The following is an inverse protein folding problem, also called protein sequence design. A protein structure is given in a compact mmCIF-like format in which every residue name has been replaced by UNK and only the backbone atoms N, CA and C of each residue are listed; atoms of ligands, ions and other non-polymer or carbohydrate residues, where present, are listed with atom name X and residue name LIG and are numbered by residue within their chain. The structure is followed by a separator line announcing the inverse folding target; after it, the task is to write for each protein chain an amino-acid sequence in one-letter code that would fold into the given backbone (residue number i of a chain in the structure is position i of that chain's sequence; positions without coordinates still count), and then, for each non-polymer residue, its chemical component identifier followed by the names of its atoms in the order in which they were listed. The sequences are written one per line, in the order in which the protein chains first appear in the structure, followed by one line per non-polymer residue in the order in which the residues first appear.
data_IF_457133626601
#
_entry.id   IF_457133626601
#
_cell.length_a   1.000
_cell.length_b   1.000
_cell.length_c   1.000
_cell.angle_alpha   90.00
_cell.angle_beta   90.00
_cell.angle_gamma   90.00
#
_symmetry.space_group_name_H-M   'P 1'
#
loop_
_entity.id
_entity.type
_entity.pdbx_description
1 polymer ?
#
# COMPACT_ATOMS: atom_id res chain seq x y z
N UNK A 1 0.63 18.69 -46.91
CA UNK A 1 1.02 17.17 -46.12
C UNK A 1 1.70 17.49 -44.74
N UNK A 2 0.59 18.31 -43.69
CA UNK A 2 1.60 18.39 -42.73
C UNK A 2 1.01 17.34 -42.06
N UNK A 3 2.20 16.70 -41.29
CA UNK A 3 2.46 15.57 -40.18
C UNK A 3 2.20 15.83 -38.99
N UNK A 4 1.22 16.05 -38.19
CA UNK A 4 0.66 16.37 -36.87
C UNK A 4 1.28 14.98 -35.86
N UNK A 5 2.57 15.61 -35.58
CA UNK A 5 3.38 15.10 -34.33
C UNK A 5 2.94 15.51 -33.04
N UNK A 6 1.77 14.35 -32.22
CA UNK A 6 2.08 14.66 -30.81
C UNK A 6 3.31 14.62 -30.29
N UNK A 7 3.99 15.84 -29.85
CA UNK A 7 4.25 15.75 -28.56
C UNK A 7 3.89 15.30 -27.82
N UNK A 8 5.00 14.50 -26.45
CA UNK A 8 4.53 13.63 -24.98
C UNK A 8 4.63 15.26 -24.70
N UNK A 9 2.87 15.37 -23.65
CA UNK A 9 3.03 16.68 -22.56
C UNK A 9 4.21 16.74 -21.87
N UNK A 10 4.79 17.45 -21.25
CA UNK A 10 5.99 17.54 -20.26
C UNK A 10 4.78 17.16 -19.03
N UNK A 11 5.28 16.43 -18.21
CA UNK A 11 4.96 16.05 -16.77
C UNK A 11 4.48 16.99 -16.23
N UNK A 12 3.14 17.25 -15.95
CA UNK A 12 2.34 18.31 -15.14
C UNK A 12 3.27 18.10 -13.57
N UNK A 13 3.49 19.29 -13.18
CA UNK A 13 4.34 19.24 -11.60
C UNK A 13 2.67 18.22 -10.37
N UNK A 14 3.37 17.36 -9.73
CA UNK A 14 2.88 16.24 -8.94
C UNK A 14 1.03 17.49 -8.66
N UNK A 15 1.14 18.73 -8.21
CA UNK A 15 0.12 19.05 -7.78
C UNK A 15 -1.21 19.08 -9.05
N UNK A 16 -1.00 19.93 -10.08
CA UNK A 16 -1.87 19.58 -11.05
C UNK A 16 -2.16 18.52 -11.62
N UNK A 17 -1.62 17.09 -11.19
CA UNK A 17 -2.13 15.89 -11.47
C UNK A 17 -3.09 15.76 -10.64
N UNK A 18 -3.84 15.92 -9.06
CA UNK A 18 -3.97 15.82 -7.90
C UNK A 18 -5.48 16.73 -8.49
N UNK A 19 -5.18 17.97 -9.11
CA UNK A 19 -6.12 19.10 -9.18
C UNK A 19 -7.09 18.64 -10.78
N UNK A 20 -6.34 17.99 -11.33
CA UNK A 20 -7.46 17.62 -12.51
C UNK A 20 -8.02 16.25 -12.26
N UNK A 21 -7.17 15.27 -11.98
CA UNK A 21 -8.42 13.89 -11.47
C UNK A 21 -9.44 14.46 -10.79
N UNK A 22 -9.74 15.58 -9.90
CA UNK A 22 -10.77 15.99 -8.95
C UNK A 22 -11.70 16.80 -9.78
N UNK A 23 -10.94 17.42 -11.29
CA UNK A 23 -11.55 18.54 -11.76
C UNK A 23 -13.06 17.91 -12.43
N UNK A 24 -14.25 17.79 -12.71
CA UNK A 24 -15.56 17.27 -13.44
C UNK A 24 -15.32 17.86 -14.72
N UNK A 25 -14.60 19.30 -15.13
CA UNK A 25 -15.13 19.21 -16.55
C UNK A 25 -14.10 19.48 -17.51
N UNK A 26 -12.94 18.50 -16.74
CA UNK A 26 -11.74 18.05 -17.70
C UNK A 26 -12.13 16.30 -17.85
N UNK A 27 -11.64 16.27 -19.16
CA UNK A 27 -12.38 14.86 -19.74
C UNK A 27 -11.88 13.81 -19.39
N UNK A 28 -12.52 12.72 -19.34
CA UNK A 28 -12.74 11.42 -18.85
C UNK A 28 -11.27 10.58 -18.78
N UNK A 29 -10.75 10.68 -19.79
CA UNK A 29 -9.06 10.20 -20.25
C UNK A 29 -7.99 10.95 -19.38
N UNK A 30 -7.89 12.36 -19.42
CA UNK A 30 -7.19 12.93 -18.58
C UNK A 30 -7.57 13.03 -17.17
N UNK A 31 -8.45 12.96 -16.62
CA UNK A 31 -8.87 12.71 -15.16
C UNK A 31 -8.41 11.19 -15.03
N UNK A 32 -8.59 10.21 -15.95
CA UNK A 32 -7.92 9.00 -15.16
C UNK A 32 -6.32 8.85 -15.51
N UNK A 33 -5.42 9.48 -16.35
CA UNK A 33 -4.20 9.47 -16.47
C UNK A 33 -3.73 10.26 -14.86
N UNK A 34 -4.86 11.30 -14.44
CA UNK A 34 -4.11 11.98 -13.74
C UNK A 34 -4.61 11.32 -11.92
N UNK A 35 -5.93 10.00 -12.23
CA UNK A 35 -6.21 9.61 -11.03
C UNK A 35 -5.02 8.38 -10.77
N UNK A 36 -4.18 7.74 -11.48
CA UNK A 36 -3.33 6.88 -11.20
C UNK A 36 -2.13 7.22 -10.25
N UNK A 37 -1.93 8.89 -10.66
CA UNK A 37 -1.06 9.31 -9.22
C UNK A 37 -1.90 9.77 -8.32
N UNK A 38 -2.95 10.45 -8.26
CA UNK A 38 -4.10 11.04 -7.29
C UNK A 38 -4.21 9.27 -6.13
N UNK A 39 -4.73 8.48 -6.80
CA UNK A 39 -5.10 7.24 -5.86
C UNK A 39 -3.82 6.74 -5.35
N UNK A 40 -2.57 7.07 -5.65
CA UNK A 40 -1.56 6.54 -5.23
C UNK A 40 -0.87 7.48 -4.00
N UNK A 41 -1.42 8.82 -4.27
CA UNK A 41 -1.40 9.46 -2.83
C UNK A 41 -2.20 9.67 -2.18
N UNK A 42 -3.24 8.66 -2.26
CA UNK A 42 -4.31 9.13 -1.23
C UNK A 42 -5.40 9.81 -1.51
N UNK A 43 -5.22 10.82 -2.40
CA UNK A 43 -6.01 11.78 -2.41
C UNK A 43 -7.84 11.23 -3.46
N UNK A 44 -7.41 10.37 -4.12
CA UNK A 44 -8.56 9.41 -4.29
C UNK A 44 -8.94 8.73 -3.77
N UNK A 45 -10.33 8.42 -3.37
CA UNK A 45 -10.78 7.24 -2.43
C UNK A 45 -10.82 6.20 -3.72
N UNK A 46 -10.78 4.53 -3.00
CA UNK A 46 -11.24 3.53 -4.16
C UNK A 46 -12.94 3.67 -4.44
N UNK A 47 -14.03 4.46 -3.99
CA UNK A 47 -15.26 4.30 -4.46
C UNK A 47 -14.85 5.98 -5.60
N UNK A 48 -14.59 6.74 -5.46
CA UNK A 48 -14.16 7.66 -6.25
C UNK A 48 -13.62 7.27 -7.88
N UNK A 49 -12.41 6.11 -7.55
CA UNK A 49 -11.77 5.88 -8.76
C UNK A 49 -12.79 5.02 -9.33
N UNK A 50 -13.58 3.66 -8.75
CA UNK A 50 -14.46 3.34 -9.42
C UNK A 50 -15.56 3.67 -10.50
N UNK A 51 -15.88 5.39 -9.88
CA UNK A 51 -17.28 5.73 -10.29
C UNK A 51 -16.22 6.42 -11.23
N UNK A 52 -15.05 6.89 -11.43
CA UNK A 52 -14.80 7.27 -12.76
C UNK A 52 -14.15 6.19 -13.72
N UNK A 53 -14.27 5.16 -13.32
CA UNK A 53 -13.98 3.74 -13.93
C UNK A 53 -15.29 3.52 -15.00
N UNK A 54 -16.34 3.97 -14.06
CA UNK A 54 -17.68 3.39 -14.50
C UNK A 54 -18.31 4.22 -15.58
N UNK A 55 -18.05 5.87 -15.29
CA UNK A 55 -17.69 6.70 -16.38
C UNK A 55 -17.36 6.51 -17.31
N UNK A 56 -16.19 6.17 -17.47
CA UNK A 56 -15.17 5.39 -18.75
C UNK A 56 -16.30 4.52 -19.74
N UNK A 57 -16.40 3.46 -18.73
CA UNK A 57 -17.01 2.31 -19.34
C UNK A 57 -18.48 2.86 -19.73
N UNK A 58 -19.35 3.31 -19.64
CA UNK A 58 -20.79 4.45 -20.30
C UNK A 58 -20.28 5.23 -21.33
N UNK A 59 -19.21 6.11 -21.32
CA UNK A 59 -18.67 6.88 -22.35
C UNK A 59 -18.18 6.09 -23.40
N UNK A 60 -19.36 6.08 -24.44
CA UNK A 60 -18.19 5.15 -25.86
C UNK A 60 -17.74 6.19 -26.80
N UNK A 61 -17.27 7.57 -26.28
CA UNK A 61 -16.20 7.95 -26.80
C UNK A 61 -15.12 7.98 -26.66
N UNK A 62 -15.10 7.22 -25.41
CA UNK A 62 -13.69 6.81 -24.58
C UNK A 62 -13.16 5.52 -25.19
N UNK A 63 -11.89 5.34 -25.41
CA UNK A 63 -11.28 4.18 -26.50
C UNK A 63 -9.72 3.80 -25.96
N UNK A 64 -9.46 2.95 -26.62
CA UNK A 64 -8.01 2.38 -26.34
C UNK A 64 -7.96 1.41 -25.28
N UNK A 65 -6.97 1.95 -24.15
CA UNK A 65 -6.28 1.32 -22.73
C UNK A 65 -7.39 1.48 -21.72
N UNK A 66 -8.03 2.92 -21.76
CA UNK A 66 -8.95 3.73 -20.39
C UNK A 66 -10.21 2.59 -20.90
N UNK A 67 -10.95 2.24 -21.76
CA UNK A 67 -11.65 1.42 -22.04
C UNK A 67 -11.76 0.12 -21.59
N UNK A 68 -10.01 -0.81 -22.09
CA UNK A 68 -9.89 -1.68 -21.24
C UNK A 68 -9.72 -1.86 -20.06
N UNK A 69 -9.32 -0.95 -19.47
CA UNK A 69 -8.98 -0.65 -18.10
C UNK A 69 -10.42 -0.04 -16.89
N UNK A 70 -11.16 -0.01 -17.73
CA UNK A 70 -13.01 -0.04 -17.33
C UNK A 70 -13.58 -1.59 -17.99
N UNK A 71 -13.24 -2.51 -18.64
CA UNK A 71 -13.48 -3.40 -19.22
C UNK A 71 -12.92 -4.08 -18.26
N UNK A 72 -12.03 -4.48 -17.68
CA UNK A 72 -11.72 -5.30 -16.89
C UNK A 72 -11.92 -5.10 -15.62
N UNK A 73 -11.41 -3.98 -14.97
CA UNK A 73 -12.42 -3.15 -13.70
C UNK A 73 -14.00 -3.73 -13.36
N UNK A 74 -14.97 -3.81 -14.20
CA UNK A 74 -16.14 -4.58 -14.51
C UNK A 74 -15.71 -6.22 -14.18
N UNK A 75 -15.11 -6.95 -15.16
CA UNK A 75 -14.41 -7.73 -14.89
C UNK A 75 -13.96 -8.47 -13.78
N UNK A 76 -13.01 -7.77 -12.95
CA UNK A 76 -12.66 -7.87 -11.63
C UNK A 76 -14.32 -8.03 -10.78
N UNK A 77 -15.11 -7.71 -10.90
CA UNK A 77 -16.16 -7.38 -9.99
C UNK A 77 -17.42 -8.99 -10.79
N UNK A 78 -17.55 -8.37 -12.16
CA UNK A 78 -18.66 -9.42 -12.44
C UNK A 78 -18.38 -10.72 -13.35
N UNK A 79 -17.25 -11.50 -13.24
CA UNK A 79 -17.05 -12.81 -13.98
C UNK A 79 -17.10 -13.72 -12.30
N UNK A 80 -17.38 -15.03 -12.75
CA UNK A 80 -18.00 -15.76 -12.16
C UNK A 80 -16.87 -16.70 -11.12
N UNK A 81 -15.73 -17.06 -11.66
CA UNK A 81 -14.30 -17.55 -11.18
C UNK A 81 -13.83 -16.75 -10.36
N UNK A 82 -13.67 -17.12 -8.95
CA UNK A 82 -12.62 -16.09 -8.09
C UNK A 82 -10.89 -15.75 -8.68
N UNK A 83 -10.11 -16.72 -9.77
CA UNK A 83 -9.12 -16.70 -10.62
C UNK A 83 -9.27 -15.69 -11.56
N UNK A 84 -10.29 -16.01 -12.50
CA UNK A 84 -10.67 -15.00 -13.32
C UNK A 84 -10.86 -13.53 -12.63
N UNK A 85 -11.30 -13.73 -11.80
CA UNK A 85 -11.64 -11.78 -11.11
C UNK A 85 -10.21 -11.46 -10.87
N UNK A 86 -9.46 -12.18 -10.62
CA UNK A 86 -7.98 -12.09 -9.70
C UNK A 86 -7.48 -11.35 -10.66
N UNK A 87 -7.08 -12.09 -11.94
CA UNK A 87 -6.68 -12.02 -13.66
C UNK A 87 -7.09 -10.99 -13.85
N UNK A 88 -7.90 -10.38 -13.88
CA UNK A 88 -8.41 -8.84 -14.32
C UNK A 88 -8.11 -7.50 -13.66
N UNK A 89 -7.63 -8.15 -12.04
CA UNK A 89 -7.61 -7.14 -11.73
C UNK A 89 -6.03 -6.87 -11.70
N UNK A 90 -4.85 -8.44 -11.72
CA UNK A 90 -3.88 -8.11 -12.05
C UNK A 90 -3.06 -7.58 -13.53
N UNK A 91 -4.37 -7.67 -14.42
CA UNK A 91 -4.04 -6.85 -16.17
C UNK A 91 -4.15 -5.11 -15.69
N UNK A 92 -5.31 -5.04 -14.89
CA UNK A 92 -4.99 -3.30 -14.27
C UNK A 92 -3.72 -3.42 -14.02
N UNK A 93 -3.18 -3.66 -12.63
CA UNK A 93 -1.65 -3.49 -12.08
C UNK A 93 -0.70 -3.75 -12.84
N UNK A 94 -0.34 -4.60 -13.82
CA UNK A 94 0.94 -4.77 -14.95
C UNK A 94 0.40 -4.16 -15.72
N UNK A 95 -0.40 -3.67 -16.00
CA UNK A 95 -0.97 -2.32 -17.44
C UNK A 95 -0.21 -0.93 -16.75
N UNK A 96 -0.36 -1.01 -15.75
CA UNK A 96 -0.05 0.62 -15.12
C UNK A 96 1.60 1.02 -15.68
N UNK A 97 1.53 2.26 -15.72
CA UNK A 97 2.90 2.91 -16.09
C UNK A 97 3.34 3.44 -14.65
N UNK A 98 4.27 2.37 -13.93
CA UNK A 98 4.93 2.45 -12.94
C UNK A 98 4.83 2.16 -11.48
N UNK A 99 5.23 1.98 -10.49
CA UNK A 99 5.18 2.10 -9.50
C UNK A 99 3.85 2.33 -8.40
N UNK A 100 3.59 3.81 -8.75
CA UNK A 100 2.58 4.64 -8.38
C UNK A 100 1.67 4.36 -8.66
N UNK A 101 1.54 4.25 -10.21
CA UNK A 101 0.08 3.38 -10.90
C UNK A 101 -0.04 2.68 -10.89
N UNK A 102 0.56 1.47 -10.46
CA UNK A 102 0.67 -0.12 -10.32
C UNK A 102 -0.53 -0.26 -8.96
N UNK A 103 0.26 0.93 -7.75
CA UNK A 103 -0.53 1.31 -5.83
C UNK A 103 -1.99 1.63 -6.37
N UNK A 104 -1.52 2.73 -7.13
CA UNK A 104 -3.18 3.18 -7.40
C UNK A 104 -3.95 2.36 -7.64
N UNK A 105 -3.56 1.17 -8.95
CA UNK A 105 -4.61 0.44 -9.39
C UNK A 105 -4.60 -0.18 -8.52
N UNK A 106 -3.90 -0.88 -7.33
CA UNK A 106 -4.25 -1.74 -6.43
C UNK A 106 -5.51 -0.95 -5.36
N UNK A 107 -5.09 0.13 -5.29
CA UNK A 107 -6.59 0.91 -4.55
C UNK A 107 -7.99 0.99 -5.63
N UNK A 108 -7.47 0.49 -6.15
CA UNK A 108 -8.93 1.36 -7.21
C UNK A 108 -9.72 -0.44 -7.59
N UNK A 109 -8.41 -1.45 -6.90
CA UNK A 109 -9.82 -2.52 -6.82
C UNK A 109 -9.83 -3.73 -5.91
N UNK A 110 -9.34 -2.58 -4.58
CA UNK A 110 -9.29 -2.77 -3.33
C UNK A 110 -10.96 -3.88 -3.04
N UNK A 111 -12.01 -2.98 -3.18
CA UNK A 111 -13.51 -3.23 -3.27
C UNK A 111 -13.33 -4.74 -4.19
N UNK A 112 -13.26 -5.06 -5.21
CA UNK A 112 -13.41 -6.30 -6.11
C UNK A 112 -12.78 -7.40 -5.26
N UNK A 113 -11.39 -7.09 -5.10
CA UNK A 113 -10.60 -7.96 -4.04
C UNK A 113 -10.95 -8.63 -2.89
N UNK A 114 -11.64 -7.63 -1.66
CA UNK A 114 -12.70 -8.15 -0.91
C UNK A 114 -13.68 -9.13 -1.18
N UNK A 115 -14.20 -8.73 -1.90
CA UNK A 115 -15.22 -9.69 -2.57
C UNK A 115 -14.94 -11.40 -3.35
N UNK A 116 -13.66 -11.43 -3.22
CA UNK A 116 -13.31 -12.83 -3.40
C UNK A 116 -13.17 -13.58 -1.93
N UNK A 117 -13.40 -14.80 -1.81
CA UNK A 117 -13.84 -15.33 -1.05
C UNK A 117 -12.70 -16.21 -0.46
N UNK A 118 -12.26 -16.11 0.89
CA UNK A 118 -10.81 -17.11 0.90
C UNK A 118 -10.86 -18.65 0.79
N UNK A 119 -9.60 -19.07 0.01
CA UNK A 119 -9.43 -20.60 -0.82
C UNK A 119 -8.68 -20.86 -0.87
N UNK A 120 -7.84 -21.84 -0.14
CA UNK A 120 -6.55 -22.74 -0.02
C UNK A 120 -6.29 -22.76 -1.68
N UNK A 121 -6.95 -22.97 -3.07
CA UNK A 121 -7.03 -22.63 -4.34
C UNK A 121 -6.03 -21.13 -4.20
N UNK A 122 -6.46 -20.33 -3.63
CA UNK A 122 -6.21 -19.24 -3.92
C UNK A 122 -5.01 -18.51 -3.00
N UNK A 123 -4.44 -19.27 -2.39
CA UNK A 123 -3.01 -19.56 -1.53
C UNK A 123 -1.97 -18.59 -2.09
N UNK A 124 -1.65 -18.78 -3.37
CA UNK A 124 -0.65 -18.27 -4.11
C UNK A 124 -0.81 -17.00 -3.90
N UNK A 125 -2.11 -16.55 -4.17
CA UNK A 125 -2.42 -15.45 -4.71
C UNK A 125 -3.17 -14.24 -3.68
N UNK A 126 -3.33 -14.54 -2.63
CA UNK A 126 -3.41 -14.28 -1.22
C UNK A 126 -2.88 -13.00 -0.96
N UNK A 127 -1.31 -13.03 -1.04
CA UNK A 127 -0.74 -11.75 -0.47
C UNK A 127 -1.18 -10.52 -1.45
N UNK A 128 -1.33 -10.86 -2.78
CA UNK A 128 -1.49 -9.58 -3.75
C UNK A 128 -3.01 -9.20 -3.62
N UNK A 129 -3.57 -9.49 -3.06
CA UNK A 129 -5.64 -9.40 -2.81
C UNK A 129 -5.34 -8.87 -1.18
N UNK A 130 -4.39 -9.38 -0.41
CA UNK A 130 -4.68 -9.09 1.04
C UNK A 130 -4.01 -7.67 0.75
N UNK A 131 -2.75 -7.29 0.12
CA UNK A 131 -1.86 -5.97 -0.48
C UNK A 131 -3.13 -5.02 -0.77
N UNK A 132 -4.07 -5.66 -1.67
CA UNK A 132 -5.21 -5.07 -2.65
C UNK A 132 -6.14 -4.14 -1.83
N UNK A 133 -6.85 -5.37 -0.76
CA UNK A 133 -7.64 -5.39 0.29
C UNK A 133 -7.22 -3.79 1.63
N UNK A 134 -6.16 -3.80 2.07
CA UNK A 134 -5.93 -2.82 3.28
C UNK A 134 -5.37 -1.29 2.27
N UNK A 135 -4.72 -1.32 0.98
CA UNK A 135 -4.38 -0.30 0.64
C UNK A 135 -5.76 1.01 0.26
N UNK A 136 -7.57 -0.06 0.40
CA UNK A 136 -8.33 0.73 0.64
C UNK A 136 -9.00 0.59 2.18
N UNK A 137 -8.69 0.46 3.12
CA UNK A 137 -9.09 -0.35 4.67
C UNK A 137 -9.63 -1.42 4.48
N UNK A 138 -9.82 -2.11 3.65
CA UNK A 138 -10.77 -3.57 3.75
C UNK A 138 -10.01 -4.24 4.65
N UNK A 139 -9.81 -4.43 6.19
CA UNK A 139 -8.52 -4.68 6.55
C UNK A 139 -9.60 -6.15 7.13
N UNK A 140 -10.74 -6.04 7.77
CA UNK A 140 -12.06 -7.01 8.20
C UNK A 140 -11.63 -8.31 7.26
N UNK A 141 -11.78 -7.66 5.63
CA UNK A 141 -11.78 -8.60 4.68
C UNK A 141 -10.63 -9.70 4.16
N UNK A 142 -9.49 -8.52 4.66
CA UNK A 142 -8.05 -9.05 4.57
C UNK A 142 -7.86 -10.07 5.47
N UNK A 143 -8.15 -10.10 7.24
CA UNK A 143 -8.02 -10.77 8.17
C UNK A 143 -8.93 -12.00 7.74
N UNK A 144 -9.78 -12.07 6.86
CA UNK A 144 -10.33 -13.43 6.49
C UNK A 144 -9.37 -14.38 5.89
N UNK A 145 -8.70 -13.87 5.56
CA UNK A 145 -7.46 -14.92 4.91
C UNK A 145 -6.60 -15.23 6.02
N UNK A 146 -6.14 -14.78 7.14
CA UNK A 146 -5.26 -15.66 7.97
C UNK A 146 -5.28 -17.05 8.14
N UNK A 147 -6.23 -17.83 7.96
CA UNK A 147 -6.42 -19.16 8.04
C UNK A 147 -5.93 -19.99 6.89
N UNK A 148 -5.72 -19.26 5.96
CA UNK A 148 -5.20 -19.57 3.91
C UNK A 148 -3.60 -19.27 4.31
N UNK A 149 -2.71 -18.28 4.20
CA UNK A 149 -1.80 -17.88 4.29
C UNK A 149 -0.66 -18.25 5.47
N UNK A 150 0.28 -18.79 4.55
CA UNK A 150 1.29 -19.65 5.37
C UNK A 150 2.23 -18.56 6.17
N UNK A 151 2.48 -19.44 7.39
CA UNK A 151 3.50 -18.65 8.33
C UNK A 151 4.53 -18.28 7.84
N UNK A 152 5.08 -17.01 7.86
CA UNK A 152 6.36 -16.28 6.58
C UNK A 152 6.24 -15.94 5.70
N UNK A 153 5.30 -15.66 5.22
CA UNK A 153 4.83 -15.16 3.50
C UNK A 153 4.68 -13.76 3.68
N UNK A 154 4.77 -13.13 2.46
CA UNK A 154 3.84 -11.82 2.47
C UNK A 154 2.79 -11.66 3.20
N UNK A 155 1.78 -12.57 2.86
CA UNK A 155 0.37 -12.28 2.88
C UNK A 155 0.21 -12.41 4.66
N UNK A 156 1.46 -13.37 5.34
CA UNK A 156 1.27 -13.58 6.62
C UNK A 156 1.82 -12.33 7.13
N UNK A 157 2.69 -11.51 6.84
CA UNK A 157 3.44 -10.10 7.16
C UNK A 157 2.48 -9.15 7.10
N UNK A 158 1.52 -8.95 5.86
CA UNK A 158 0.68 -8.13 6.14
C UNK A 158 -0.52 -7.96 7.13
N UNK A 159 -1.07 -9.50 7.07
CA UNK A 159 -1.71 -9.59 8.05
C UNK A 159 -1.74 -9.53 9.69
N UNK A 160 -0.15 -9.80 10.13
CA UNK A 160 0.59 -9.65 11.22
C UNK A 160 0.97 -7.94 11.49
N UNK A 161 0.92 -7.42 10.53
CA UNK A 161 0.99 -6.03 10.69
C UNK A 161 -0.16 -5.23 10.66
N UNK A 162 -1.30 -5.84 10.18
CA UNK A 162 -2.92 -5.28 9.97
C UNK A 162 -3.84 -5.35 11.11
N UNK A 163 -3.83 -6.50 11.68
CA UNK A 163 -4.67 -7.63 12.70
C UNK A 163 -4.61 -6.30 13.85
N UNK A 164 -6.16 -5.71 14.22
CA UNK A 164 -6.48 -5.12 15.42
C UNK A 164 -5.84 -6.03 16.16
N UNK A 165 -5.61 -4.76 18.00
CA UNK A 165 -4.95 -5.36 18.95
C UNK A 165 -3.99 -5.97 19.21
N UNK A 166 -3.90 -6.55 20.70
CA UNK A 166 -2.50 -7.12 20.65
C UNK A 166 -3.06 -8.42 19.88
N UNK A 167 -2.06 -8.97 19.23
CA UNK A 167 -1.57 -10.48 18.93
C UNK A 167 -0.44 -11.11 19.57
N UNK A 168 -0.44 -12.24 19.94
CA UNK A 168 0.63 -13.01 19.66
C UNK A 168 2.21 -12.86 19.47
N UNK A 169 2.75 -12.60 20.67
CA UNK A 169 4.24 -11.95 19.82
C UNK A 169 4.78 -13.15 18.84
N UNK A 170 5.44 -12.67 17.96
CA UNK A 170 5.68 -13.11 16.97
C UNK A 170 6.46 -13.87 16.84
N UNK A 171 7.27 -15.33 16.61
CA UNK A 171 8.11 -16.03 16.51
C UNK A 171 9.26 -15.80 15.43
N UNK A 172 10.48 -15.75 16.10
CA UNK A 172 11.69 -15.40 15.18
C UNK A 172 11.85 -16.39 13.67
N UNK A 173 11.40 -17.73 13.79
CA UNK A 173 11.22 -18.42 12.54
C UNK A 173 10.45 -17.61 11.49
N UNK A 174 9.55 -17.34 11.53
CA UNK A 174 8.50 -16.41 10.62
C UNK A 174 8.65 -15.77 10.00
N UNK A 175 10.12 -14.96 11.03
CA UNK A 175 10.78 -13.56 10.37
C UNK A 175 11.35 -14.16 9.16
N UNK A 176 12.23 -15.59 10.00
CA UNK A 176 13.33 -15.73 8.96
C UNK A 176 12.87 -16.51 7.75
N UNK A 177 11.70 -17.15 7.97
CA UNK A 177 11.38 -17.64 6.39
C UNK A 177 11.03 -16.34 5.83
N UNK A 178 10.16 -15.37 6.39
CA UNK A 178 10.00 -14.00 5.41
C UNK A 178 11.33 -13.91 4.92
N UNK A 179 12.21 -13.78 5.99
CA UNK A 179 13.38 -13.15 4.75
C UNK A 179 14.20 -13.59 4.09
N UNK A 180 14.06 -15.03 4.09
CA UNK A 180 14.90 -16.20 2.93
C UNK A 180 13.78 -15.83 1.97
N UNK A 181 12.08 -15.97 1.60
CA UNK A 181 11.15 -15.55 0.26
C UNK A 181 11.41 -13.78 -0.02
N UNK A 182 11.80 -13.26 0.75
CA UNK A 182 12.20 -11.91 0.19
C UNK A 182 12.53 -11.60 -1.05
N UNK A 183 12.41 -11.30 -2.06
CA UNK A 183 12.97 -11.32 -3.60
C UNK A 183 13.25 -9.61 -3.37
N UNK A 184 12.34 -8.30 -2.91
CA UNK A 184 12.89 -6.97 -2.71
C UNK A 184 14.29 -7.03 -2.85
N UNK A 185 14.60 -5.86 -3.88
CA UNK A 185 15.91 -5.13 -3.17
C UNK A 185 16.57 -4.73 -1.92
N UNK A 186 17.60 -5.31 -1.72
CA UNK A 186 18.17 -5.27 -0.79
C UNK A 186 17.36 -6.37 0.78
N UNK A 187 16.48 -7.26 0.49
CA UNK A 187 15.32 -7.25 1.40
C UNK A 187 14.43 -6.36 2.17
N UNK A 188 14.08 -5.60 1.35
CA UNK A 188 13.80 -4.11 2.17
C UNK A 188 12.32 -4.47 2.52
N UNK A 189 11.63 -5.40 2.10
CA UNK A 189 9.86 -5.73 2.66
C UNK A 189 10.49 -6.34 3.83
N UNK A 190 11.76 -7.07 4.44
CA UNK A 190 12.11 -7.95 5.62
C UNK A 190 12.57 -6.40 6.47
N UNK A 191 13.14 -5.89 5.69
CA UNK A 191 13.59 -4.76 7.08
C UNK A 191 12.67 -3.60 7.45
N UNK A 192 11.58 -3.64 6.42
CA UNK A 192 10.62 -2.92 6.89
C UNK A 192 9.58 -3.83 7.70
N UNK A 193 9.01 -4.93 7.58
CA UNK A 193 8.05 -5.78 8.51
C UNK A 193 9.09 -5.86 9.61
N UNK A 194 10.14 -6.14 9.55
CA UNK A 194 10.82 -5.96 10.96
C UNK A 194 10.54 -4.86 12.21
N UNK A 195 10.45 -3.65 11.30
CA UNK A 195 10.70 -1.94 11.56
C UNK A 195 8.95 -1.94 12.15
N UNK A 196 8.33 -2.76 11.58
CA UNK A 196 6.71 -2.27 11.96
C UNK A 196 6.34 -2.98 12.86
N UNK A 197 6.42 -4.38 12.97
CA UNK A 197 6.08 -5.12 14.17
C UNK A 197 6.95 -4.70 15.11
N UNK A 198 8.26 -4.08 15.18
CA UNK A 198 9.12 -3.72 16.48
C UNK A 198 8.04 -2.50 17.12
N UNK A 199 7.86 -1.59 16.26
CA UNK A 199 6.74 -0.02 16.36
C UNK A 199 5.94 -0.68 16.86
N UNK A 200 4.71 -1.31 16.19
CA UNK A 200 4.01 -2.02 16.94
C UNK A 200 3.74 -2.91 18.33
N UNK A 201 5.09 -3.15 18.46
CA UNK A 201 5.34 -4.24 19.67
C UNK A 201 4.95 -5.38 19.73
N UNK A 202 5.06 -5.90 18.48
CA UNK A 202 4.72 -7.99 17.93
C UNK A 202 5.80 -8.31 18.08
N UNK A 203 6.73 -7.63 18.44
CA UNK A 203 7.92 -8.84 18.70
C UNK A 203 9.00 -8.17 19.82
N UNK A 204 9.64 -9.06 20.81
CA UNK A 204 10.44 -8.52 21.75
C UNK A 204 11.77 -7.75 21.67
N UNK A 205 11.92 -6.48 22.22
CA UNK A 205 12.64 -5.52 21.81
C UNK A 205 14.46 -6.92 21.40
N UNK A 206 14.55 -7.86 22.35
CA UNK A 206 15.94 -8.28 21.83
C UNK A 206 15.46 -8.95 20.93
N UNK A 207 15.04 -9.14 19.97
CA UNK A 207 14.50 -9.77 18.86
C UNK A 207 14.50 -8.80 17.49
N UNK A 208 14.08 -7.54 18.14
CA UNK A 208 14.10 -6.34 17.09
C UNK A 208 15.52 -5.86 16.89
N UNK A 209 16.31 -5.92 18.01
CA UNK A 209 17.95 -5.34 18.35
C UNK A 209 18.29 -6.42 17.50
N UNK A 210 17.83 -7.93 17.43
CA UNK A 210 19.15 -9.01 16.88
C UNK A 210 19.08 -8.59 15.11
N UNK A 211 18.07 -8.48 15.10
CA UNK A 211 17.78 -8.20 13.13
C UNK A 211 18.10 -7.00 13.10
N UNK A 212 17.58 -5.79 13.81
CA UNK A 212 18.92 -4.47 13.85
C UNK A 212 20.51 -4.40 13.52
N UNK A 213 21.12 -5.14 14.39
CA UNK A 213 22.46 -5.57 14.32
C UNK A 213 22.30 -6.32 12.52
N UNK A 214 22.22 -7.46 12.89
CA UNK A 214 22.07 -8.16 11.69
C UNK A 214 22.16 -7.56 10.08
N UNK A 215 21.08 -7.02 10.33
CA UNK A 215 21.11 -6.18 9.00
C UNK A 215 21.10 -4.66 8.66
N UNK A 216 21.41 -4.35 9.48
CA UNK A 216 22.15 -2.49 9.57
C UNK A 216 21.07 -2.07 9.74
N UNK A 217 19.63 -2.21 10.35
CA UNK A 217 18.31 -1.60 10.35
C UNK A 217 18.48 -0.03 10.72
N UNK A 218 18.93 -0.08 12.01
CA UNK A 218 19.90 1.02 12.91
C UNK A 218 18.62 1.63 13.71
N UNK A 219 17.55 0.40 14.09
CA UNK A 219 16.14 1.16 14.96
C UNK A 219 16.06 1.80 16.45
N UNK A 220 17.40 1.53 16.74
CA UNK A 220 17.74 2.32 18.02
C UNK A 220 18.58 3.91 17.41
N UNK A 221 19.40 3.99 16.29
CA UNK A 221 19.57 5.19 16.10
C UNK A 221 19.16 6.31 16.16
N UNK A 222 19.36 7.49 17.22
CA UNK A 222 18.90 9.09 16.79
C UNK A 222 18.94 9.62 16.07
N UNK A 223 17.93 10.48 15.40
CA UNK A 223 18.40 11.63 14.60
C UNK A 223 17.40 13.08 14.96
N UNK A 224 18.06 14.36 14.70
CA UNK A 224 16.82 15.21 14.90
C UNK A 224 15.61 14.62 14.75
N UNK A 225 15.16 13.92 13.41
CA UNK A 225 14.04 13.88 13.44
C UNK A 225 12.98 12.70 14.25
N UNK A 226 14.22 11.63 14.34
CA UNK A 226 13.07 10.14 15.40
C UNK A 226 13.53 11.22 16.42
N UNK A 227 14.32 11.89 17.10
CA UNK A 227 14.32 12.57 18.34
C UNK A 227 12.74 13.63 18.71
N UNK A 228 12.43 14.28 17.59
CA UNK A 228 11.35 15.23 17.75
C UNK A 228 9.94 14.54 17.86
N UNK A 229 10.36 13.03 16.82
CA UNK A 229 9.06 12.74 16.94
C UNK A 229 8.58 11.79 18.12
N UNK A 230 9.25 11.17 18.46
CA UNK A 230 9.44 9.91 20.09
C UNK A 230 9.33 11.43 21.06
N UNK A 231 9.79 12.45 21.00
CA UNK A 231 9.80 13.65 22.12
C UNK A 231 8.28 14.00 22.22
N UNK A 232 7.61 14.26 20.85
CA UNK A 232 5.78 14.44 20.92
C UNK A 232 5.26 13.12 21.33
N UNK A 233 5.56 12.15 20.61
CA UNK A 233 4.99 11.23 21.95
C UNK A 233 4.81 10.42 23.29
N UNK A 234 6.12 11.02 23.52
CA UNK A 234 6.27 10.93 25.01
C UNK A 234 5.22 12.09 25.85
N UNK A 235 5.15 13.41 25.00
CA UNK A 235 4.12 14.37 25.63
C UNK A 235 2.77 14.06 25.54
N UNK A 236 2.19 12.81 24.90
CA UNK A 236 1.09 12.57 24.82
C UNK A 236 0.20 13.49 23.59
N UNK A 237 1.11 14.26 22.27
CA UNK A 237 0.82 15.10 21.63
C UNK A 237 0.50 14.36 20.47
N UNK A 238 -0.49 13.94 20.06
CA UNK A 238 -0.96 13.40 19.05
C UNK A 238 -1.23 14.04 17.35
N UNK A 239 -1.04 15.44 17.92
CA UNK A 239 -1.31 16.47 16.36
C UNK A 239 -0.11 16.42 16.17
N UNK A 240 1.09 16.87 16.90
CA UNK A 240 2.65 16.66 16.77
C UNK A 240 2.67 16.20 16.11
N UNK A 241 2.42 14.54 16.47
CA UNK A 241 3.15 13.04 16.16
C UNK A 241 2.46 13.00 14.85
N UNK A 242 1.10 13.54 14.37
CA UNK A 242 0.37 13.30 13.05
C UNK A 242 1.22 14.02 11.80
N UNK A 243 1.47 15.05 12.42
CA UNK A 243 2.13 16.23 11.28
C UNK A 243 3.76 15.75 11.00
N UNK A 244 4.86 15.33 12.24
CA UNK A 244 6.15 14.47 12.11
C UNK A 244 6.05 13.37 11.31
N UNK A 245 5.08 12.54 11.31
CA UNK A 245 4.92 11.87 10.30
C UNK A 245 4.90 11.89 9.39
N UNK A 246 3.78 12.99 8.85
CA UNK A 246 3.53 13.39 7.79
C UNK A 246 4.77 13.38 6.74
N UNK A 247 5.11 14.47 7.60
CA UNK A 247 6.91 14.63 7.22
C UNK A 247 7.72 14.25 7.11
N UNK A 248 8.24 13.16 7.77
CA UNK A 248 8.90 12.03 7.86
C UNK A 248 8.70 10.87 6.40
N UNK A 249 7.38 11.10 6.02
CA UNK A 249 6.93 10.06 4.91
C UNK A 249 6.97 10.72 3.57
N UNK A 250 7.14 12.25 3.77
CA UNK A 250 7.44 13.04 2.41
C UNK A 250 8.55 12.49 1.97
N UNK A 251 8.31 11.70 0.59
CA UNK A 251 9.33 11.08 0.23
C UNK A 251 9.13 11.21 -1.10
N UNK A 252 9.52 11.36 -2.37
CA UNK A 252 9.21 10.81 -3.88
C UNK A 252 8.42 9.33 -4.03
N UNK A 253 9.06 8.73 -3.54
CA UNK A 253 8.72 7.12 -3.17
C UNK A 253 9.06 6.69 -1.85
N UNK A 254 8.38 5.76 -1.00
CA UNK A 254 8.91 4.85 -0.60
C UNK A 254 10.24 4.16 -0.72
N UNK A 255 11.01 3.88 -1.67
CA UNK A 255 12.26 3.55 -2.07
C UNK A 255 13.44 4.58 -1.12
N UNK A 256 13.04 5.84 -0.25
CA UNK A 256 13.65 6.89 0.55
C UNK A 256 12.92 6.40 1.92
N UNK A 257 11.97 5.95 2.04
CA UNK A 257 11.82 5.95 3.45
C UNK A 257 13.02 4.66 4.04
N UNK A 258 13.29 5.21 5.44
CA UNK A 258 14.48 4.04 5.93
C UNK A 258 13.36 2.98 7.16
N UNK A 259 14.25 1.90 7.32
CA UNK A 259 13.50 1.08 8.45
C UNK A 259 13.18 1.75 9.93
N UNK A 260 14.59 2.51 9.85
CA UNK A 260 14.22 3.58 11.17
C UNK A 260 13.39 4.59 11.38
N UNK A 261 13.05 4.75 10.18
CA UNK A 261 11.84 5.93 10.32
C UNK A 261 10.87 5.52 10.25
N UNK A 262 10.64 4.45 9.87
CA UNK A 262 8.97 3.73 10.32
C UNK A 262 9.15 3.16 10.93
N UNK A 263 9.79 2.88 11.74
CA UNK A 263 9.97 2.01 13.18
C UNK A 263 9.64 3.30 14.19
N UNK A 264 10.02 4.14 14.12
CA UNK A 264 9.82 5.83 14.94
C UNK A 264 8.90 6.19 15.33
N UNK A 265 7.77 6.54 13.05
CA UNK A 265 6.96 6.54 12.89
C UNK A 265 6.03 5.92 13.78
N UNK A 266 5.85 4.38 13.63
CA UNK A 266 4.55 3.50 13.77
C UNK A 266 4.73 3.40 15.23
N UNK A 267 5.96 3.59 15.97
CA UNK A 267 6.26 3.79 17.58
C UNK A 267 5.45 4.87 18.21
N UNK A 268 5.70 6.14 17.60
CA UNK A 268 4.97 7.14 17.86
C UNK A 268 3.32 7.20 17.81
N UNK A 269 2.82 6.78 16.79
CA UNK A 269 1.72 7.17 16.00
C UNK A 269 0.76 6.02 17.53
N UNK A 270 1.47 5.02 17.56
CA UNK A 270 0.77 3.95 18.44
C UNK A 270 0.59 4.52 19.86
N UNK A 271 2.24 5.25 20.42
CA UNK A 271 2.10 5.47 21.88
C UNK A 271 1.04 6.63 21.65
N UNK A 272 0.71 7.56 21.21
CA UNK A 272 -0.82 8.15 21.33
C UNK A 272 -1.91 8.15 20.87
N UNK A 273 -1.83 6.69 20.89
CA UNK A 273 -3.46 5.97 20.35
C UNK A 273 -3.38 5.85 18.78
N UNK A 274 -2.90 6.42 18.39
CA UNK A 274 -2.92 5.91 16.49
C UNK A 274 -3.03 4.97 15.94
N UNK A 275 -3.19 3.22 16.83
CA UNK A 275 -3.25 2.22 16.42
C UNK A 275 -3.13 1.93 15.03
N UNK A 276 -4.39 1.78 14.85
CA UNK A 276 -5.00 1.77 13.29
C UNK A 276 -4.36 2.17 12.39
N UNK A 277 -4.01 3.70 11.99
CA UNK A 277 -2.84 4.39 11.20
C UNK A 277 -1.66 4.17 11.47
N UNK A 278 -1.06 3.59 12.76
CA UNK A 278 0.10 2.87 12.56
C UNK A 278 0.35 1.59 11.89
N UNK A 279 -0.76 0.52 12.22
CA UNK A 279 -1.18 -0.68 11.28
C UNK A 279 -0.58 -0.67 9.59
N UNK A 280 -1.84 0.35 9.47
CA UNK A 280 -1.72 0.73 8.06
C UNK A 280 -0.94 1.24 7.38
N UNK A 281 0.09 2.13 7.66
CA UNK A 281 1.30 2.35 7.67
C UNK A 281 2.30 1.51 7.53
N UNK A 282 2.83 0.64 8.59
CA UNK A 282 3.29 -0.72 8.45
C UNK A 282 3.14 -1.59 7.16
N UNK A 283 1.72 -1.95 7.21
CA UNK A 283 1.65 -2.81 6.13
C UNK A 283 1.51 -2.33 4.93
N UNK A 284 1.32 -1.00 4.44
CA UNK A 284 1.87 0.01 3.23
C UNK A 284 3.36 -0.47 3.06
N UNK A 285 4.15 0.31 3.79
CA UNK A 285 5.43 0.01 4.01
C UNK A 285 5.78 -1.31 3.10
N UNK A 286 5.51 -2.64 3.67
CA UNK A 286 5.98 -3.52 3.31
C UNK A 286 5.45 -3.82 1.86
N UNK A 287 3.87 -3.53 1.67
CA UNK A 287 3.39 -3.71 0.18
C UNK A 287 4.25 -3.33 -0.47
N UNK A 288 4.89 -1.81 -0.57
CA UNK A 288 5.17 -1.14 -1.38
C UNK A 288 6.79 -1.12 -2.02
N UNK A 289 7.56 -1.80 -0.95
CA UNK A 289 8.79 -2.02 -1.06
C UNK A 289 9.32 -2.45 -1.84
#
# INVERSE_FOLDING_TARGET
RARDRCMPMPRARPMYAYATALAPMVGLERRAVAADRAGGAGVLSNAAMVDLYAQIYADGDVTGEWQKGAESLRDAYTLDAPAARFSAMQSLWNGAGGADAAYSRQVLTAAAAARIAPSKDMEADASALIASMLAAGYDTNALAWSSIVASGSEGWGLLTLAAPGRIRSVDSGAISTYFDADESRNKRKSAFLVAGLAGLERVDQGVASRYSGEWGLQLDSTTLFTAAIDKAAAAGDPASVALLAGLGMQGANWQRMTPRYLYHIVSALRTVGLDAEARMIAAEAVARA
#
